data_IF_430886336056
#
_entry.id   IF_430886336056
#
_cell.length_a   1.000
_cell.length_b   1.000
_cell.length_c   1.000
_cell.angle_alpha   90.00
_cell.angle_beta   90.00
_cell.angle_gamma   90.00
#
_symmetry.space_group_name_H-M   'P 1'
#
loop_
_entity.id
_entity.type
_entity.pdbx_description
1 polymer ?
#
# COMPACT_ATOMS: atom_id res chain seq x y z
N UNK A 1 8.86 -33.64 37.31
CA UNK A 1 9.84 -32.65 36.34
C UNK A 1 9.77 -32.44 34.91
N UNK A 2 9.72 -33.59 34.40
CA UNK A 2 9.43 -33.63 32.66
C UNK A 2 8.32 -33.09 32.18
N UNK A 3 6.92 -33.29 32.78
CA UNK A 3 5.71 -32.34 32.43
C UNK A 3 6.12 -31.25 32.50
N UNK A 4 6.63 -30.22 33.77
CA UNK A 4 6.75 -28.94 33.64
C UNK A 4 8.07 -28.45 32.71
N UNK A 5 8.91 -29.07 32.24
CA UNK A 5 9.89 -28.53 31.25
C UNK A 5 9.10 -29.05 29.86
N UNK A 6 8.30 -29.88 29.54
CA UNK A 6 7.44 -29.61 28.31
C UNK A 6 6.57 -28.63 28.25
N UNK A 7 5.67 -28.31 29.11
CA UNK A 7 5.03 -27.14 29.21
C UNK A 7 6.07 -25.78 28.93
N UNK A 8 6.79 -25.54 29.83
CA UNK A 8 7.72 -24.43 29.53
C UNK A 8 7.92 -24.43 28.11
N UNK A 9 8.23 -25.49 27.51
CA UNK A 9 9.08 -25.43 26.42
C UNK A 9 8.24 -25.35 24.87
N UNK A 10 6.85 -26.11 25.32
CA UNK A 10 5.92 -25.59 24.23
C UNK A 10 5.35 -24.29 24.80
N UNK A 11 5.51 -23.89 25.82
CA UNK A 11 5.19 -22.25 26.00
C UNK A 11 6.37 -20.99 25.53
N UNK A 12 7.32 -21.56 25.43
CA UNK A 12 8.14 -20.48 24.55
C UNK A 12 8.07 -21.02 22.95
N UNK A 13 7.22 -21.75 22.44
CA UNK A 13 7.35 -22.34 21.13
C UNK A 13 6.14 -21.33 20.79
N UNK A 14 5.16 -21.02 21.14
CA UNK A 14 3.75 -20.88 20.95
C UNK A 14 4.57 -19.15 21.56
N UNK A 15 4.92 -18.98 21.75
CA UNK A 15 5.43 -17.57 22.09
C UNK A 15 6.31 -16.46 20.92
N UNK A 16 7.24 -17.29 20.48
CA UNK A 16 8.24 -17.57 19.08
C UNK A 16 7.22 -17.00 17.88
N UNK A 17 6.27 -17.92 17.84
CA UNK A 17 5.74 -18.03 17.06
C UNK A 17 4.58 -16.52 17.03
N UNK A 18 3.93 -16.49 17.89
CA UNK A 18 3.32 -15.11 17.93
C UNK A 18 4.27 -13.87 17.87
N UNK A 19 4.98 -13.80 18.39
CA UNK A 19 6.27 -12.91 17.92
C UNK A 19 6.46 -13.10 16.44
N UNK A 20 6.89 -14.16 15.64
CA UNK A 20 6.83 -13.79 14.17
C UNK A 20 5.49 -13.55 13.44
N UNK A 21 4.48 -13.80 13.61
CA UNK A 21 3.10 -13.39 13.27
C UNK A 21 2.64 -11.77 13.72
N UNK A 22 2.99 -11.82 14.56
CA UNK A 22 3.02 -10.07 15.04
C UNK A 22 3.98 -9.28 14.16
N UNK A 23 4.86 -9.82 13.56
CA UNK A 23 6.14 -8.81 13.41
C UNK A 23 5.30 -8.82 11.59
N UNK A 24 5.22 -10.26 11.11
CA UNK A 24 4.86 -10.13 9.76
C UNK A 24 3.53 -9.12 9.56
N UNK A 25 2.43 -9.25 10.47
CA UNK A 25 1.12 -8.23 10.55
C UNK A 25 2.06 -6.74 10.39
N UNK A 26 2.56 -6.23 11.27
CA UNK A 26 3.27 -4.91 11.38
C UNK A 26 3.61 -4.87 9.96
N UNK A 27 4.70 -5.64 9.14
CA UNK A 27 5.61 -5.27 8.02
C UNK A 27 4.13 -5.25 6.93
N UNK A 28 3.14 -6.03 7.14
CA UNK A 28 1.78 -5.59 6.28
C UNK A 28 0.90 -4.42 5.89
N UNK A 29 1.23 -4.88 7.45
CA UNK A 29 0.43 -2.68 8.00
C UNK A 29 0.71 -2.14 7.36
N UNK A 30 2.53 -1.84 7.19
CA UNK A 30 3.35 -0.48 7.05
C UNK A 30 3.10 -0.84 5.67
N UNK A 31 3.24 -1.95 4.95
CA UNK A 31 3.39 -2.04 3.43
C UNK A 31 1.66 -1.42 2.71
N UNK A 32 0.53 -1.92 3.47
CA UNK A 32 -0.62 -1.10 3.10
C UNK A 32 -0.77 0.42 3.50
N UNK A 33 -0.19 0.71 4.69
CA UNK A 33 -0.15 2.14 4.66
C UNK A 33 0.79 3.08 3.75
N UNK A 34 2.27 2.56 3.15
CA UNK A 34 2.90 2.86 2.45
C UNK A 34 2.02 3.38 0.63
N UNK A 35 1.69 1.87 0.51
CA UNK A 35 0.35 2.07 -0.73
C UNK A 35 -0.39 2.73 -0.76
N UNK A 36 -0.93 2.93 0.20
CA UNK A 36 -2.20 4.22 -0.02
C UNK A 36 -1.83 5.52 0.26
N UNK A 37 -0.43 5.14 1.20
CA UNK A 37 -0.24 6.84 0.64
C UNK A 37 0.07 7.18 -0.48
N UNK A 38 1.13 6.35 -1.16
CA UNK A 38 1.32 6.60 -2.06
C UNK A 38 0.85 6.73 -3.85
N UNK A 39 -1.09 5.85 -3.44
CA UNK A 39 -1.52 5.90 -4.67
C UNK A 39 -2.53 6.81 -4.41
N UNK A 40 -3.01 7.34 -2.90
CA UNK A 40 -3.99 8.44 -3.04
C UNK A 40 -3.28 9.77 -2.56
N UNK A 41 -2.10 10.26 -2.40
CA UNK A 41 -1.91 11.64 -2.53
C UNK A 41 -1.61 11.78 -3.79
N UNK A 42 -0.99 11.32 -4.35
CA UNK A 42 -0.56 11.85 -5.87
C UNK A 42 -1.94 11.35 -6.97
N UNK A 43 -1.49 9.89 -7.35
CA UNK A 43 -2.61 9.70 -8.71
C UNK A 43 -4.37 10.26 -8.70
N UNK A 44 -5.06 9.55 -7.37
CA UNK A 44 -6.19 9.38 -6.55
C UNK A 44 -6.60 11.16 -6.20
N UNK A 45 -5.39 11.96 -6.09
CA UNK A 45 -6.15 13.38 -6.00
C UNK A 45 -6.14 14.33 -7.42
N UNK A 46 -5.42 13.55 -8.07
CA UNK A 46 -5.48 13.97 -9.81
C UNK A 46 -6.60 13.73 -10.61
N UNK A 47 -7.04 12.47 -10.39
CA UNK A 47 -8.11 11.59 -10.63
C UNK A 47 -9.56 12.34 -10.13
N UNK A 48 -9.60 12.87 -8.49
CA UNK A 48 -10.70 13.89 -8.58
C UNK A 48 -10.43 14.90 -8.71
N UNK A 49 -9.31 15.58 -9.15
CA UNK A 49 -9.22 17.00 -9.83
C UNK A 49 -10.20 17.06 -11.31
N UNK A 50 -9.52 16.14 -12.22
CA UNK A 50 -9.47 15.84 -13.46
C UNK A 50 -11.31 15.51 -13.59
N UNK A 51 -11.98 14.77 -12.68
CA UNK A 51 -13.03 14.60 -12.93
C UNK A 51 -14.09 15.93 -12.48
N UNK A 52 -13.84 16.62 -11.38
CA UNK A 52 -13.84 17.73 -10.94
C UNK A 52 -13.83 19.02 -12.14
N UNK A 53 -12.94 19.21 -12.85
CA UNK A 53 -13.00 19.48 -13.88
C UNK A 53 -13.78 19.08 -15.05
N UNK A 54 -13.67 18.45 -15.74
CA UNK A 54 -14.81 17.83 -16.37
C UNK A 54 -16.20 18.17 -16.24
N UNK A 55 -16.93 18.05 -14.76
CA UNK A 55 -17.79 18.15 -14.49
C UNK A 55 -18.62 19.48 -14.82
N UNK A 56 -17.20 20.50 -14.23
CA UNK A 56 -17.29 22.15 -14.35
C UNK A 56 -17.07 22.61 -15.62
N UNK A 57 -16.07 22.11 -16.52
CA UNK A 57 -16.43 22.72 -17.89
C UNK A 57 -15.88 21.87 -19.18
N UNK A 58 -16.33 22.17 -20.17
CA UNK A 58 -16.17 21.63 -21.31
C UNK A 58 -14.69 21.61 -21.47
N UNK A 59 -14.08 20.19 -20.82
CA UNK A 59 -12.79 19.78 -21.20
C UNK A 59 -12.19 19.82 -22.57
N UNK A 60 -11.71 20.44 -23.54
CA UNK A 60 -11.42 19.88 -24.85
C UNK A 60 -10.72 18.35 -24.61
N UNK A 61 -10.80 17.27 -25.88
CA UNK A 61 -10.97 15.83 -25.57
C UNK A 61 -9.41 15.53 -25.76
N UNK A 62 -8.46 16.58 -26.32
CA UNK A 62 -7.26 16.07 -26.14
C UNK A 62 -6.12 17.06 -25.00
N UNK A 63 -6.86 17.85 -24.25
CA UNK A 63 -6.21 18.25 -22.69
C UNK A 63 -6.89 17.04 -21.78
N UNK A 64 -7.91 16.53 -22.12
CA UNK A 64 -8.14 15.70 -21.13
C UNK A 64 -7.71 14.39 -21.18
N UNK A 65 -6.83 13.70 -22.29
CA UNK A 65 -6.37 12.75 -22.85
C UNK A 65 -4.78 13.43 -22.27
N UNK A 66 -4.18 14.33 -22.63
CA UNK A 66 -3.32 14.02 -22.03
C UNK A 66 -3.07 14.25 -20.44
N UNK A 67 -4.15 14.76 -19.83
CA UNK A 67 -4.31 14.70 -18.32
C UNK A 67 -4.82 13.23 -17.87
N UNK A 68 -5.18 12.05 -18.51
CA UNK A 68 -5.17 10.92 -17.86
C UNK A 68 -4.21 10.25 -18.43
N UNK A 69 -3.51 10.79 -19.66
CA UNK A 69 -2.22 10.01 -19.31
C UNK A 69 -0.52 10.11 -18.09
N UNK A 70 -1.03 11.70 -17.64
CA UNK A 70 0.12 12.18 -16.50
C UNK A 70 -0.10 11.11 -15.40
N UNK A 71 -1.52 10.83 -15.32
CA UNK A 71 -2.09 10.08 -14.01
C UNK A 71 -1.86 8.73 -14.11
N UNK A 72 -2.47 8.23 -15.62
CA UNK A 72 -1.35 6.91 -15.88
C UNK A 72 -0.29 6.87 -15.49
N UNK A 73 0.88 7.42 -16.31
CA UNK A 73 1.98 7.58 -15.67
C UNK A 73 2.39 7.64 -14.30
N UNK A 74 1.72 8.51 -13.54
CA UNK A 74 2.22 8.83 -11.78
C UNK A 74 1.51 7.90 -11.09
N UNK A 75 0.43 6.96 -11.95
CA UNK A 75 0.26 5.38 -11.09
C UNK A 75 1.12 4.52 -11.41
N UNK A 76 2.10 3.98 -12.80
CA UNK A 76 3.20 3.46 -12.90
C UNK A 76 4.09 3.55 -12.22
N UNK A 77 4.67 4.94 -12.39
CA UNK A 77 6.23 5.09 -11.16
C UNK A 77 5.75 5.11 -9.50
N UNK A 78 4.42 5.11 -9.50
CA UNK A 78 3.85 4.40 -8.09
C UNK A 78 4.33 3.48 -7.79
N UNK A 79 3.23 2.88 -8.36
CA UNK A 79 3.70 1.07 -8.33
C UNK A 79 5.18 0.42 -8.31
N UNK A 80 6.19 1.04 -9.40
CA UNK A 80 7.15 0.91 -9.59
C UNK A 80 8.32 1.06 -7.98
N UNK A 81 7.60 2.12 -7.45
CA UNK A 81 8.31 2.59 -6.12
C UNK A 81 7.95 1.54 -5.26
N UNK A 82 6.83 0.80 -5.41
CA UNK A 82 6.12 -0.15 -4.46
C UNK A 82 6.79 -1.29 -4.74
N UNK A 83 7.26 -2.05 -5.59
CA UNK A 83 8.17 -3.01 -6.13
C UNK A 83 9.89 -2.60 -5.74
N UNK A 84 10.49 -1.97 -6.07
CA UNK A 84 11.48 -1.45 -5.36
C UNK A 84 11.67 -1.45 -3.91
N UNK A 85 11.15 -0.63 -3.05
CA UNK A 85 10.75 -1.09 -1.67
C UNK A 85 11.06 -2.65 -1.14
N UNK A 86 10.67 -3.27 -1.94
CA UNK A 86 10.23 -5.05 -1.83
C UNK A 86 11.50 -5.52 -2.15
N UNK A 87 12.55 -5.63 -2.64
CA UNK A 87 13.96 -5.67 -2.81
C UNK A 87 14.57 -5.14 -1.78
#
# INVERSE_FOLDING_TARGET
MGIILYIIYFYLGLRQQKRNLLQQLQIKQQLTKKTFTEIHNGPMQTLAFLIREVEIHEVPQQELLEYLRDVYHSILVGIDNLNDSKN
#
